data_IF_644771669811
#
_entry.id   IF_644771669811
#
_cell.length_a   1.000
_cell.length_b   1.000
_cell.length_c   1.000
_cell.angle_alpha   90.00
_cell.angle_beta   90.00
_cell.angle_gamma   90.00
#
_symmetry.space_group_name_H-M   'P 1'
#
loop_
_entity.id
_entity.type
_entity.pdbx_description
1 polymer ?
#
# COMPACT_ATOMS: atom_id res chain seq x y z
N UNK A 1 0.95 -27.94 9.91
CA UNK A 1 1.84 -29.33 9.28
C UNK A 1 3.03 -28.15 8.76
N UNK A 2 4.39 -28.94 9.00
CA UNK A 2 6.21 -28.03 7.89
C UNK A 2 5.41 -27.42 6.60
N UNK A 3 4.48 -28.12 5.91
CA UNK A 3 4.28 -27.46 4.58
C UNK A 3 3.08 -26.45 4.92
N UNK A 4 2.63 -26.29 5.87
CA UNK A 4 1.42 -25.02 6.02
C UNK A 4 2.34 -23.76 6.60
N UNK A 5 3.21 -24.09 7.24
CA UNK A 5 4.74 -22.95 7.48
C UNK A 5 5.11 -22.48 6.65
N UNK A 6 5.67 -23.84 5.82
CA UNK A 6 6.64 -23.28 4.09
C UNK A 6 5.62 -22.37 3.30
N UNK A 7 4.67 -22.76 3.37
CA UNK A 7 3.58 -22.18 2.59
C UNK A 7 2.98 -20.54 2.86
N UNK A 8 3.04 -20.21 4.33
CA UNK A 8 2.96 -19.09 4.40
C UNK A 8 3.95 -18.22 4.76
N UNK A 9 5.24 -18.49 5.35
CA UNK A 9 6.26 -17.76 5.28
C UNK A 9 6.54 -17.81 3.33
N UNK A 10 5.86 -18.33 2.05
CA UNK A 10 6.20 -17.91 1.33
C UNK A 10 5.74 -16.91 1.19
N UNK A 11 4.13 -17.12 1.31
CA UNK A 11 3.26 -15.81 0.95
C UNK A 11 3.88 -14.36 1.57
N UNK A 12 3.84 -14.50 3.07
CA UNK A 12 4.67 -13.47 3.96
C UNK A 12 5.63 -12.11 2.75
N UNK A 13 6.36 -13.29 2.33
CA UNK A 13 7.41 -13.05 1.38
C UNK A 13 7.08 -12.19 0.23
N UNK A 14 5.95 -12.94 -0.26
CA UNK A 14 5.99 -12.45 -1.81
C UNK A 14 5.16 -11.60 -1.64
N UNK A 15 4.32 -11.33 -1.18
CA UNK A 15 3.55 -10.19 -0.73
C UNK A 15 3.82 -8.61 -0.13
N UNK A 16 4.98 -9.01 0.71
CA UNK A 16 5.87 -7.74 1.41
C UNK A 16 6.56 -7.16 0.26
N UNK A 17 6.95 -8.20 -0.50
CA UNK A 17 8.32 -8.07 -1.03
C UNK A 17 7.99 -7.04 -2.48
N UNK A 18 7.17 -7.70 -3.77
CA UNK A 18 6.59 -7.05 -4.82
C UNK A 18 5.79 -5.97 -4.84
N UNK A 19 5.16 -5.62 -3.63
CA UNK A 19 4.28 -5.01 -3.40
C UNK A 19 5.08 -3.15 -2.65
N UNK A 20 5.86 -3.75 -1.50
CA UNK A 20 6.88 -2.55 -1.08
C UNK A 20 8.01 -1.83 -2.47
N UNK A 21 9.07 -2.90 -3.25
CA UNK A 21 9.76 -3.12 -4.30
C UNK A 21 8.96 -2.34 -4.83
N UNK A 22 7.86 -2.17 -5.62
CA UNK A 22 7.17 -0.93 -6.29
C UNK A 22 6.76 0.22 -6.04
N UNK A 23 6.12 0.13 -4.76
CA UNK A 23 5.96 1.35 -3.99
C UNK A 23 7.12 2.35 -4.05
N UNK A 24 8.43 1.91 -3.61
CA UNK A 24 9.57 2.24 -3.38
C UNK A 24 10.20 3.12 -4.78
N UNK A 25 9.88 2.40 -5.58
CA UNK A 25 10.82 2.56 -7.33
C UNK A 25 9.62 3.40 -7.86
N UNK A 26 8.33 3.62 -7.91
CA UNK A 26 7.88 4.82 -8.00
C UNK A 26 7.75 5.94 -7.33
N UNK A 27 7.88 5.66 -6.06
CA UNK A 27 7.86 6.75 -5.55
C UNK A 27 9.18 7.71 -5.13
N UNK A 28 10.55 6.85 -5.42
CA UNK A 28 11.62 7.82 -5.74
C UNK A 28 11.60 8.37 -7.03
N UNK A 29 11.44 7.53 -7.78
CA UNK A 29 10.81 7.86 -9.31
C UNK A 29 9.96 9.23 -9.48
N UNK A 30 8.76 9.41 -8.77
CA UNK A 30 8.21 10.80 -8.93
C UNK A 30 8.46 12.09 -8.23
N UNK A 31 9.03 11.57 -7.15
CA UNK A 31 10.13 12.60 -6.54
C UNK A 31 11.32 12.60 -7.11
N UNK A 32 12.09 12.20 -8.20
CA UNK A 32 13.01 12.12 -9.13
C UNK A 32 12.48 13.92 -9.86
N UNK A 33 11.47 13.05 -10.18
CA UNK A 33 10.58 13.38 -11.77
C UNK A 33 10.04 14.78 -11.78
N UNK A 34 9.81 15.13 -10.33
CA UNK A 34 9.16 16.68 -10.03
C UNK A 34 9.53 17.18 -9.10
N UNK A 35 10.76 18.58 -10.05
CA UNK A 35 11.39 19.14 -9.13
C UNK A 35 11.15 19.68 -7.73
N UNK A 36 10.05 20.44 -8.10
CA UNK A 36 9.11 21.13 -6.47
C UNK A 36 8.79 20.05 -5.65
N UNK A 37 8.20 18.26 -5.90
CA UNK A 37 8.30 17.91 -4.56
C UNK A 37 9.73 17.56 -4.42
N UNK A 38 10.59 16.92 -4.74
CA UNK A 38 12.09 16.96 -4.41
C UNK A 38 12.84 17.83 -3.56
N UNK A 39 12.84 19.46 -4.21
CA UNK A 39 12.80 20.59 -3.17
C UNK A 39 12.10 20.41 -1.60
N UNK A 40 11.03 20.74 -1.50
CA UNK A 40 9.74 20.97 -0.34
C UNK A 40 10.22 19.88 0.56
N UNK A 41 10.51 18.76 -0.47
CA UNK A 41 10.37 17.10 0.83
C UNK A 41 12.19 17.44 1.60
N UNK A 42 13.09 17.32 0.62
CA UNK A 42 14.35 17.76 1.16
C UNK A 42 14.78 19.18 1.99
N UNK A 43 13.78 19.77 2.05
CA UNK A 43 13.87 21.27 2.59
C UNK A 43 13.60 20.90 4.09
N UNK A 44 11.95 20.06 4.24
CA UNK A 44 11.56 19.42 5.11
C UNK A 44 12.52 18.68 6.01
N UNK A 45 12.88 17.68 5.43
CA UNK A 45 14.21 16.66 5.97
C UNK A 45 15.43 17.31 6.30
N UNK A 46 16.23 18.12 5.97
CA UNK A 46 17.26 19.22 6.10
C UNK A 46 16.88 19.62 7.64
N UNK A 47 15.76 20.28 7.54
CA UNK A 47 15.38 21.07 8.83
C UNK A 47 15.58 20.77 9.63
N UNK A 48 14.47 19.10 9.60
CA UNK A 48 14.32 18.32 10.43
C UNK A 48 15.53 17.80 11.39
N UNK A 49 16.42 17.02 10.53
CA UNK A 49 17.54 16.40 10.46
C UNK A 49 19.01 17.02 9.79
N UNK A 50 19.65 17.94 10.77
CA UNK A 50 20.58 18.79 10.59
C UNK A 50 22.07 17.56 11.00
N UNK A 51 21.68 16.63 11.27
CA UNK A 51 22.95 15.71 11.55
C UNK A 51 22.12 14.43 11.33
N UNK A 52 23.08 13.68 9.51
CA UNK A 52 22.34 12.26 9.19
C UNK A 52 22.38 11.43 10.07
N UNK A 53 22.81 11.27 11.23
CA UNK A 53 23.53 10.01 12.36
C UNK A 53 22.30 9.87 12.94
N UNK A 54 21.33 10.73 13.21
CA UNK A 54 20.19 10.81 14.42
C UNK A 54 18.88 10.57 13.63
N UNK A 55 18.85 10.29 12.61
CA UNK A 55 17.33 9.68 12.35
C UNK A 55 16.43 8.60 13.11
N UNK A 56 15.38 9.39 13.58
CA UNK A 56 14.68 8.41 14.20
C UNK A 56 13.18 8.44 13.82
N UNK A 57 12.39 6.67 13.71
CA UNK A 57 11.41 6.68 13.00
C UNK A 57 10.48 7.32 13.80
N UNK A 58 10.06 7.94 14.82
CA UNK A 58 9.28 8.62 15.44
C UNK A 58 8.96 9.77 14.86
N UNK A 59 10.30 10.72 14.48
CA UNK A 59 10.50 12.10 14.23
C UNK A 59 10.11 11.88 12.47
N UNK A 60 10.26 11.25 11.78
CA UNK A 60 9.95 10.99 10.58
C UNK A 60 8.36 10.95 10.44
N UNK A 61 7.71 10.05 11.40
CA UNK A 61 6.24 9.63 11.26
C UNK A 61 5.49 11.16 11.76
N UNK A 62 6.39 12.61 12.30
CA UNK A 62 5.87 13.23 12.50
C UNK A 62 5.49 14.35 11.29
N UNK A 63 6.54 14.25 10.16
CA UNK A 63 6.88 15.05 9.24
C UNK A 63 5.01 15.49 8.42
N UNK A 64 5.13 16.42 8.62
CA UNK A 64 3.73 16.55 7.50
C UNK A 64 3.70 16.36 6.16
N UNK A 65 5.05 17.02 5.41
CA UNK A 65 5.08 16.76 3.96
C UNK A 65 5.89 15.50 3.35
N UNK A 66 6.37 14.72 4.38
CA UNK A 66 6.90 13.39 4.16
C UNK A 66 5.75 12.37 3.77
N UNK A 67 5.18 12.36 4.96
CA UNK A 67 3.77 11.72 5.30
C UNK A 67 2.63 12.07 4.00
N UNK A 68 2.35 13.49 3.81
CA UNK A 68 1.76 13.67 2.64
C UNK A 68 2.26 12.91 1.39
N UNK A 69 3.46 13.28 1.01
CA UNK A 69 4.91 12.23 0.05
C UNK A 69 4.20 10.85 -0.11
N UNK A 70 4.17 10.14 1.15
CA UNK A 70 3.84 8.78 1.06
C UNK A 70 2.68 8.18 0.61
N UNK A 71 1.53 9.28 1.23
CA UNK A 71 0.56 8.48 1.67
C UNK A 71 -0.18 9.07 -0.40
N UNK A 72 0.63 10.60 -0.95
CA UNK A 72 -0.04 10.20 -2.48
C UNK A 72 0.75 8.95 -2.98
N UNK A 73 1.97 8.94 -3.36
CA UNK A 73 2.61 7.64 -3.35
C UNK A 73 2.23 6.46 -3.35
N UNK A 74 1.40 6.19 -2.21
CA UNK A 74 0.18 4.87 -2.15
C UNK A 74 -0.66 5.30 -2.73
N UNK A 75 -1.37 6.38 -3.02
CA UNK A 75 -2.46 6.78 -3.65
C UNK A 75 -2.30 6.22 -5.59
N UNK A 76 -1.03 6.27 -5.88
CA UNK A 76 -0.52 6.28 -7.58
C UNK A 76 -0.12 5.00 -7.24
N UNK A 77 0.65 4.16 -6.54
CA UNK A 77 1.60 2.90 -6.58
C UNK A 77 0.46 2.01 -6.12
N UNK A 78 0.27 1.40 -7.10
CA UNK A 78 -1.14 0.25 -7.14
C UNK A 78 -0.53 -0.86 -7.49
N UNK A 79 0.44 -1.59 -6.87
CA UNK A 79 0.90 -2.93 -7.25
C UNK A 79 -0.14 -3.30 -7.81
N UNK A 80 -1.24 -3.72 -7.07
CA UNK A 80 -1.97 -4.81 -7.48
C UNK A 80 -3.45 -4.24 -8.35
N UNK A 81 -3.65 -4.06 -9.43
CA UNK A 81 -4.68 -3.43 -10.59
C UNK A 81 -5.17 -3.77 -10.00
N UNK A 82 -5.93 -4.58 -8.79
CA UNK A 82 -7.32 -5.03 -8.54
C UNK A 82 -7.43 -5.40 -6.59
N UNK A 83 -8.38 -5.57 -6.22
CA UNK A 83 -8.43 -6.30 -4.98
C UNK A 83 -8.52 -8.01 -4.93
N UNK A 84 -8.12 -8.94 -3.87
CA UNK A 84 -7.90 -9.74 -4.48
C UNK A 84 -9.50 -10.24 -3.86
N UNK A 85 -10.30 -11.31 -5.02
CA UNK A 85 -11.22 -11.98 -5.04
C UNK A 85 -11.41 -12.15 -3.74
N UNK A 86 -13.20 -11.87 -3.46
CA UNK A 86 -13.85 -12.60 -2.23
C UNK A 86 -14.70 -13.68 -2.86
N UNK A 87 -14.36 -14.61 -2.05
CA UNK A 87 -16.25 -15.56 -1.94
C UNK A 87 -17.57 -15.31 -1.02
N UNK A 88 -18.45 -15.14 -1.59
CA UNK A 88 -19.55 -15.33 -0.47
C UNK A 88 -20.05 -16.55 0.21
N UNK A 89 -20.03 -16.17 1.23
CA UNK A 89 -19.94 -17.30 2.36
C UNK A 89 -21.35 -17.93 2.61
N UNK A 90 -21.30 -19.44 3.06
CA UNK A 90 -23.13 -20.19 2.82
C UNK A 90 -23.85 -19.36 3.42
N UNK A 91 -25.17 -19.75 2.74
CA UNK A 91 -26.17 -18.49 2.94
C UNK A 91 -26.48 -17.78 2.43
N UNK A 92 -25.54 -17.47 1.51
CA UNK A 92 -25.57 -15.86 0.70
C UNK A 92 -25.49 -14.86 1.75
N UNK A 93 -25.53 -13.59 0.77
CA UNK A 93 -25.66 -12.83 1.80
C UNK A 93 -26.59 -11.26 0.88
N UNK A 94 -26.94 -10.39 1.33
CA UNK A 94 -27.60 -9.34 0.82
C UNK A 94 -26.64 -8.02 0.79
N UNK A 95 -26.27 -7.78 0.16
CA UNK A 95 -25.58 -5.96 -0.22
C UNK A 95 -26.62 -5.33 -0.64
N UNK A 96 -26.84 -3.97 -0.14
CA UNK A 96 -28.28 -3.64 -0.18
C UNK A 96 -29.12 -4.29 -0.54
N UNK A 97 -29.72 -3.62 -2.05
CA UNK A 97 -31.31 -4.80 -2.84
C UNK A 97 -30.62 -5.76 -3.48
N UNK A 98 -28.99 -6.12 -3.30
CA UNK A 98 -28.57 -6.72 -4.10
C UNK A 98 -28.63 -8.78 -3.10
N UNK A 99 -29.44 -9.43 -3.30
CA UNK A 99 -28.73 -10.72 -3.38
C UNK A 99 -27.93 -11.69 -4.30
N UNK A 100 -27.08 -11.63 -2.86
CA UNK A 100 -25.98 -12.85 -3.31
C UNK A 100 -25.62 -14.46 -3.02
N UNK A 101 -25.66 -14.67 -4.34
CA UNK A 101 -25.75 -16.40 -4.03
C UNK A 101 -24.32 -17.26 -3.40
N UNK A 102 -24.44 -17.65 -2.64
CA UNK A 102 -23.28 -18.50 -1.85
C UNK A 102 -22.24 -19.08 -2.88
N UNK A 103 -21.22 -18.70 -3.04
CA UNK A 103 -20.14 -18.76 -4.15
C UNK A 103 -19.80 -18.64 -4.79
N UNK A 104 -20.76 -17.37 -4.85
CA UNK A 104 -20.12 -16.60 -5.96
C UNK A 104 -18.57 -15.93 -5.65
N UNK A 105 -17.96 -15.59 -6.57
CA UNK A 105 -16.44 -14.88 -6.73
C UNK A 105 -16.39 -13.07 -7.01
N UNK A 106 -16.09 -12.73 -6.44
CA UNK A 106 -16.53 -11.55 -6.86
C UNK A 106 -14.84 -10.55 -6.45
N UNK A 107 -14.36 -9.32 -7.10
CA UNK A 107 -13.87 -7.92 -6.10
C UNK A 107 -15.17 -7.30 -6.16
N UNK A 108 -15.16 -6.23 -4.98
CA UNK A 108 -15.77 -5.76 -4.61
C UNK A 108 -16.55 -4.62 -5.12
N UNK A 109 -15.29 -3.93 -6.57
CA UNK A 109 -15.81 -3.29 -8.08
C UNK A 109 -17.22 -3.64 -8.35
N UNK A 110 -17.29 -5.37 -8.88
CA UNK A 110 -18.25 -5.79 -9.41
C UNK A 110 -19.68 -6.05 -8.85
N UNK A 111 -19.38 -6.31 -7.46
CA UNK A 111 -20.91 -5.93 -6.41
C UNK A 111 -21.35 -5.11 -6.26
N UNK A 112 -20.81 -4.04 -6.30
CA UNK A 112 -21.58 -2.60 -6.31
C UNK A 112 -21.08 -1.98 -7.67
N UNK A 113 -22.48 -2.00 -8.38
CA UNK A 113 -22.52 -1.10 -9.20
C UNK A 113 -22.39 0.40 -8.98
#
# INVERSE_FOLDING_TARGET
SLKELNDEAIRLLTAGHDATTHAMILGLYQICKLPIIYTLLRAELDSSFPESDDVQLEKLRRLPYLMAVIKENFRFATPVPGRLPRVVPKGGCILHSYRLDPGLVGTWRHLIG
#
